data_IF_108157628347
#
_entry.id   IF_108157628347
#
_cell.length_a   1.000
_cell.length_b   1.000
_cell.length_c   1.000
_cell.angle_alpha   90.00
_cell.angle_beta   90.00
_cell.angle_gamma   90.00
#
_symmetry.space_group_name_H-M   'P 1'
#
loop_
_entity.id
_entity.type
_entity.pdbx_description
1 polymer ?
#
# COMPACT_ATOMS: atom_id res chain seq x y z
N UNK A 1 30.14 4.28 18.11
CA UNK A 1 28.95 3.98 16.83
C UNK A 1 29.32 5.25 15.35
N UNK A 2 30.68 6.39 16.22
CA UNK A 2 30.70 7.50 15.68
C UNK A 2 31.57 7.73 13.93
N UNK A 3 31.75 5.98 13.56
CA UNK A 3 32.87 5.65 12.81
C UNK A 3 32.04 4.53 12.08
N UNK A 4 30.95 4.02 12.17
CA UNK A 4 30.38 3.37 11.21
C UNK A 4 30.54 3.77 9.77
N UNK A 5 30.85 2.84 8.84
CA UNK A 5 30.72 3.02 7.66
C UNK A 5 29.53 3.04 6.68
N UNK A 6 28.80 2.18 7.69
CA UNK A 6 26.67 1.70 6.91
C UNK A 6 26.01 2.74 8.25
N UNK A 7 26.41 3.14 9.18
CA UNK A 7 25.89 3.81 9.92
C UNK A 7 26.60 5.46 10.31
N UNK A 8 25.59 6.36 9.64
CA UNK A 8 26.24 7.75 9.78
C UNK A 8 25.06 8.70 10.48
N UNK A 9 25.28 9.75 11.38
CA UNK A 9 24.33 10.74 11.83
C UNK A 9 24.34 11.66 10.38
N UNK A 10 22.72 11.96 10.18
CA UNK A 10 22.57 12.94 9.38
C UNK A 10 21.57 13.65 9.51
N UNK A 11 22.02 15.24 9.70
CA UNK A 11 22.00 16.56 10.15
C UNK A 11 20.35 16.92 9.22
N UNK A 12 19.21 16.81 9.87
CA UNK A 12 18.16 17.51 9.52
C UNK A 12 17.09 18.06 10.75
N UNK A 13 16.75 19.43 9.79
CA UNK A 13 15.40 20.16 10.16
C UNK A 13 14.30 19.47 10.20
N UNK A 14 13.61 18.80 9.12
CA UNK A 14 12.42 17.97 8.64
C UNK A 14 12.67 16.29 8.42
N UNK A 15 12.03 15.71 8.55
CA UNK A 15 11.78 14.10 7.99
C UNK A 15 10.73 13.82 7.50
N UNK A 16 11.08 13.39 6.49
CA UNK A 16 9.17 12.45 6.03
C UNK A 16 9.24 10.97 5.69
N UNK A 17 8.62 10.76 7.26
CA UNK A 17 8.44 8.92 6.89
C UNK A 17 7.64 8.44 5.40
N UNK A 18 8.24 8.51 4.20
CA UNK A 18 7.74 7.25 3.71
C UNK A 18 8.23 6.03 3.21
N UNK A 19 8.63 5.13 4.81
CA UNK A 19 9.40 4.10 4.32
C UNK A 19 8.31 2.83 3.95
N UNK A 20 7.20 3.09 3.05
CA UNK A 20 6.24 2.03 3.47
C UNK A 20 5.84 1.11 4.29
N UNK A 21 6.08 -0.16 4.23
CA UNK A 21 5.25 -1.27 5.01
C UNK A 21 6.37 -0.76 6.00
N UNK A 22 7.53 -0.80 6.06
CA UNK A 22 8.17 -0.65 7.64
C UNK A 22 8.12 1.25 8.27
N UNK A 23 7.03 2.13 7.21
CA UNK A 23 6.71 3.62 8.44
C UNK A 23 6.48 3.25 9.53
N UNK A 24 5.61 2.53 10.22
CA UNK A 24 5.23 1.91 11.41
C UNK A 24 6.58 2.13 12.14
N UNK A 25 7.52 0.98 11.91
CA UNK A 25 8.75 0.83 12.83
C UNK A 25 9.72 2.11 12.69
N UNK A 26 9.52 3.03 11.65
CA UNK A 26 10.19 4.01 11.86
C UNK A 26 9.55 5.13 12.76
N UNK A 27 8.38 5.31 12.72
CA UNK A 27 8.04 6.15 13.58
C UNK A 27 8.42 5.61 15.03
N UNK A 28 8.22 4.36 15.42
CA UNK A 28 8.52 3.70 16.32
C UNK A 28 9.59 4.11 17.20
N UNK A 29 10.79 4.16 16.26
CA UNK A 29 12.02 4.27 16.38
C UNK A 29 12.00 5.90 16.78
N UNK A 30 11.55 6.80 16.15
CA UNK A 30 11.18 8.19 15.85
C UNK A 30 10.70 8.63 17.60
N UNK A 31 10.09 7.39 18.10
CA UNK A 31 9.33 7.68 19.55
C UNK A 31 7.50 7.83 19.39
N UNK A 32 7.21 7.25 18.28
CA UNK A 32 5.81 7.97 18.36
C UNK A 32 5.37 6.95 18.97
N UNK A 33 3.71 7.12 19.33
CA UNK A 33 3.14 5.81 20.41
C UNK A 33 3.80 5.37 21.33
N UNK A 34 4.68 6.10 21.91
CA UNK A 34 5.13 5.60 23.50
C UNK A 34 4.79 6.25 24.25
N UNK A 35 3.66 7.29 24.32
CA UNK A 35 2.85 7.56 25.76
C UNK A 35 1.66 6.73 25.89
N UNK A 36 1.23 7.20 27.14
CA UNK A 36 -0.31 6.77 27.63
C UNK A 36 -1.33 6.05 26.28
N UNK A 37 -1.85 5.09 26.49
CA UNK A 37 -2.85 4.59 25.99
C UNK A 37 -3.87 6.01 25.92
N UNK A 38 -4.42 5.64 24.86
CA UNK A 38 -5.52 6.41 24.96
C UNK A 38 -5.50 7.85 24.37
N UNK A 39 -4.05 8.26 24.10
CA UNK A 39 -3.23 9.69 24.14
C UNK A 39 -2.79 10.23 22.89
N UNK A 40 -2.87 11.58 22.06
CA UNK A 40 -2.57 10.80 21.31
C UNK A 40 -0.42 11.51 20.84
N UNK A 41 0.24 11.04 21.84
CA UNK A 41 1.21 10.53 22.63
C UNK A 41 1.58 9.33 22.13
N UNK A 42 0.42 8.52 22.84
CA UNK A 42 0.37 7.36 22.62
C UNK A 42 0.14 6.54 21.08
N UNK A 43 -0.67 7.17 20.58
CA UNK A 43 -0.77 6.89 19.67
C UNK A 43 0.06 6.22 18.52
N UNK A 44 -0.37 4.90 18.21
CA UNK A 44 0.82 4.57 17.08
C UNK A 44 0.51 4.64 15.35
N UNK A 45 1.75 4.76 14.60
CA UNK A 45 1.04 4.80 13.13
C UNK A 45 0.76 3.79 13.23
N UNK A 46 -0.63 3.21 12.38
CA UNK A 46 -1.12 1.76 12.33
C UNK A 46 -0.90 1.25 10.58
N UNK A 47 0.49 1.28 10.39
CA UNK A 47 0.82 0.79 9.22
C UNK A 47 1.82 -0.67 9.25
N UNK A 48 1.63 -1.43 9.20
CA UNK A 48 2.16 -2.42 8.49
C UNK A 48 2.56 -3.26 7.25
N UNK A 49 3.56 -4.33 7.15
CA UNK A 49 3.77 -5.08 5.88
C UNK A 49 2.36 -5.92 5.61
N UNK A 50 2.48 -6.39 4.72
CA UNK A 50 1.52 -7.23 4.20
C UNK A 50 1.86 -7.69 2.73
N UNK A 51 1.65 -8.91 2.66
CA UNK A 51 2.06 -9.99 1.22
C UNK A 51 0.97 -10.02 0.32
N UNK A 52 1.27 -9.30 -0.50
CA UNK A 52 0.56 -9.66 -1.70
C UNK A 52 1.39 -10.64 -3.27
N UNK A 53 0.82 -10.90 -3.69
CA UNK A 53 1.13 -11.80 -4.99
C UNK A 53 0.60 -11.35 -5.99
N UNK A 54 1.75 -11.06 -6.96
CA UNK A 54 1.36 -10.85 -8.77
C UNK A 54 1.89 -12.41 -9.10
N UNK A 55 0.37 -12.39 -10.29
CA UNK A 55 1.26 -13.56 -11.09
C UNK A 55 0.74 -12.75 -12.55
N UNK A 56 1.63 -13.79 -13.22
CA UNK A 56 2.42 -13.01 -15.09
C UNK A 56 1.69 -14.61 -15.47
N UNK A 57 0.32 -14.09 -16.57
CA UNK A 57 -0.05 -15.02 -17.10
C UNK A 57 -0.14 -14.70 -18.86
N UNK A 58 -0.04 -15.80 -20.09
CA UNK A 58 0.21 -16.12 -21.17
C UNK A 58 -1.46 -16.65 -22.06
N UNK A 59 -2.16 -16.08 -22.31
CA UNK A 59 -3.50 -16.51 -22.60
C UNK A 59 -3.82 -15.91 -24.32
N UNK A 60 -3.16 -16.75 -25.57
CA UNK A 60 -3.41 -16.33 -26.77
C UNK A 60 -5.03 -16.16 -27.18
N UNK A 61 -6.08 -16.54 -26.52
CA UNK A 61 -7.34 -16.50 -26.70
C UNK A 61 -7.88 -15.38 -26.02
N UNK A 62 -7.47 -14.37 -24.74
CA UNK A 62 -7.51 -14.07 -23.45
C UNK A 62 -8.43 -12.13 -24.32
N UNK A 63 -8.61 -11.47 -23.44
CA UNK A 63 -9.24 -10.15 -23.85
C UNK A 63 -8.46 -9.39 -24.94
N UNK A 64 -8.50 -8.39 -25.76
CA UNK A 64 -7.60 -8.10 -26.89
C UNK A 64 -6.85 -6.91 -26.61
N UNK A 65 -6.02 -5.83 -27.25
CA UNK A 65 -5.60 -4.63 -26.90
C UNK A 65 -5.99 -3.80 -25.88
N UNK A 66 -7.52 -3.31 -26.09
CA UNK A 66 -8.07 -2.35 -25.45
C UNK A 66 -8.74 -3.00 -24.23
N UNK A 67 -8.28 -4.06 -23.67
CA UNK A 67 -8.76 -4.49 -22.65
C UNK A 67 -7.75 -3.43 -21.48
N UNK A 68 -9.21 -2.79 -20.59
CA UNK A 68 -9.08 -1.88 -19.28
C UNK A 68 -8.24 -3.28 -18.34
N UNK A 69 -7.34 -2.30 -17.52
CA UNK A 69 -7.74 -2.97 -15.99
C UNK A 69 -9.02 -3.24 -15.55
N UNK A 70 -9.34 -4.33 -15.09
CA UNK A 70 -9.85 -5.06 -14.97
C UNK A 70 -9.95 -5.23 -13.45
N UNK A 71 -11.05 -4.18 -12.37
CA UNK A 71 -10.89 -4.71 -10.79
C UNK A 71 -12.61 -5.66 -10.89
N UNK A 72 -13.09 -6.92 -10.44
CA UNK A 72 -13.78 -7.79 -10.27
C UNK A 72 -14.35 -7.53 -8.85
N UNK A 73 -15.85 -7.35 -8.59
CA UNK A 73 -16.37 -7.53 -7.39
C UNK A 73 -15.87 -8.72 -6.97
N UNK A 74 -15.72 -9.75 -7.25
CA UNK A 74 -14.77 -11.35 -6.64
C UNK A 74 -13.33 -10.65 -5.81
N UNK A 75 -13.24 -9.64 -5.98
CA UNK A 75 -11.17 -8.97 -5.58
C UNK A 75 -10.67 -9.68 -6.21
N UNK A 76 -10.59 -10.35 -7.52
CA UNK A 76 -9.50 -10.58 -8.81
C UNK A 76 -9.04 -9.00 -9.32
N UNK A 77 -8.21 -9.08 -9.75
CA UNK A 77 -7.93 -7.74 -11.36
C UNK A 77 -6.94 -8.43 -11.97
N UNK A 78 -7.28 -7.58 -13.02
CA UNK A 78 -6.43 -7.81 -14.49
C UNK A 78 -5.96 -6.68 -15.35
N UNK A 79 -4.75 -6.74 -15.53
CA UNK A 79 -4.61 -6.02 -16.99
C UNK A 79 -3.91 -6.38 -18.09
N UNK A 80 -3.87 -6.28 -19.24
CA UNK A 80 -3.19 -6.35 -20.46
C UNK A 80 -1.32 -6.33 -19.89
N UNK A 81 -0.41 -6.84 -20.44
CA UNK A 81 1.07 -6.81 -19.94
C UNK A 81 1.49 -6.87 -21.28
N UNK A 82 1.83 -5.52 -21.91
CA UNK A 82 2.35 -5.33 -22.96
C UNK A 82 2.04 -6.09 -24.37
N UNK A 83 2.31 -6.21 -26.17
CA UNK A 83 1.90 -6.38 -26.99
C UNK A 83 1.11 -8.19 -27.14
N UNK A 84 1.57 -8.94 -26.44
CA UNK A 84 2.10 -10.65 -26.53
C UNK A 84 0.79 -11.62 -26.03
N UNK A 85 -0.33 -10.67 -25.57
CA UNK A 85 -1.20 -11.26 -24.89
C UNK A 85 -0.94 -12.09 -23.67
N UNK A 86 0.00 -11.54 -23.25
CA UNK A 86 0.17 -11.93 -21.70
C UNK A 86 -0.63 -10.57 -20.65
N UNK A 87 -0.69 -10.79 -19.87
CA UNK A 87 -1.55 -10.31 -18.53
C UNK A 87 -1.01 -10.03 -17.23
N UNK A 88 -1.47 -9.42 -16.34
CA UNK A 88 -0.32 -10.04 -14.86
C UNK A 88 -2.18 -9.42 -13.67
N UNK A 89 -1.89 -9.31 -12.70
CA UNK A 89 -3.21 -9.75 -11.94
C UNK A 89 -3.25 -10.43 -10.58
N UNK A 90 -3.98 -10.60 -9.87
CA UNK A 90 -4.16 -11.20 -8.48
C UNK A 90 -5.36 -10.88 -7.72
N UNK A 91 -5.45 -11.23 -6.27
CA UNK A 91 -6.36 -10.76 -5.71
C UNK A 91 -5.57 -11.05 -4.24
N UNK A 92 -5.78 -9.60 -3.76
CA UNK A 92 -5.76 -9.71 -2.25
C UNK A 92 -6.37 -11.26 -1.22
N UNK A 93 -5.61 -11.64 -0.30
CA UNK A 93 -5.81 -12.48 0.76
C UNK A 93 -6.70 -12.03 1.08
N UNK A 94 -7.69 -12.73 2.18
CA UNK A 94 -8.86 -11.75 3.32
C UNK A 94 -8.00 -11.98 4.32
N UNK A 95 -8.87 -11.62 5.22
CA UNK A 95 -8.06 -11.16 6.60
C UNK A 95 -7.62 -12.21 7.45
N UNK A 96 -8.95 -13.19 7.01
CA UNK A 96 -8.17 -14.54 8.21
C UNK A 96 -6.97 -15.58 7.19
N UNK A 97 -6.95 -14.98 6.06
CA UNK A 97 -5.68 -15.60 5.21
C UNK A 97 -4.24 -15.41 4.65
N UNK A 98 -4.23 -13.95 5.88
CA UNK A 98 -2.88 -13.08 6.07
C UNK A 98 -2.02 -13.67 5.69
N UNK A 99 -1.08 -14.04 4.84
CA UNK A 99 0.39 -15.32 4.88
C UNK A 99 1.23 -14.20 5.40
N UNK A 100 2.55 -14.87 5.84
CA UNK A 100 3.40 -14.38 6.57
C UNK A 100 4.24 -13.21 5.78
N UNK A 101 4.61 -12.28 6.32
CA UNK A 101 5.22 -11.07 5.80
C UNK A 101 6.54 -11.52 5.49
N UNK A 102 7.48 -11.83 6.60
CA UNK A 102 8.28 -12.30 7.02
C UNK A 102 9.57 -12.95 5.34
N UNK A 103 8.73 -13.74 4.53
CA UNK A 103 9.40 -13.73 3.37
C UNK A 103 8.33 -13.73 2.15
N UNK A 104 9.16 -13.11 0.95
CA UNK A 104 8.30 -13.01 -0.02
C UNK A 104 8.03 -14.28 -1.28
N UNK A 105 7.95 -15.82 -0.25
CA UNK A 105 7.90 -16.41 -1.49
C UNK A 105 6.75 -16.59 -1.64
N UNK A 106 6.15 -16.71 -3.50
CA UNK A 106 4.84 -16.70 -3.81
C UNK A 106 4.06 -17.81 -3.27
N UNK A 107 2.82 -17.99 -3.04
CA UNK A 107 1.84 -19.01 -2.93
C UNK A 107 1.14 -19.24 -4.15
N UNK A 108 1.67 -20.44 -4.72
CA UNK A 108 1.36 -20.60 -5.83
C UNK A 108 0.00 -21.63 -5.97
N UNK A 109 -0.40 -22.40 -5.10
CA UNK A 109 -1.78 -22.54 -4.24
C UNK A 109 -2.59 -21.55 -4.49
N UNK A 110 -2.40 -20.54 -3.66
CA UNK A 110 -2.91 -19.43 -3.79
C UNK A 110 -3.16 -18.98 -4.97
N UNK A 111 -2.72 -18.87 -6.31
CA UNK A 111 -3.25 -18.84 -7.65
C UNK A 111 -4.49 -19.98 -7.82
N UNK A 112 -4.24 -21.21 -7.83
CA UNK A 112 -5.34 -22.22 -8.55
C UNK A 112 -6.34 -22.58 -7.86
N UNK A 113 -6.21 -22.12 -6.53
CA UNK A 113 -8.02 -22.03 -5.78
C UNK A 113 -8.46 -20.44 -5.56
N UNK A 114 -7.73 -19.43 -5.98
CA UNK A 114 -8.52 -18.47 -5.01
C UNK A 114 -8.68 -17.30 -6.30
N UNK A 115 -7.36 -17.40 -7.12
CA UNK A 115 -7.45 -16.38 -8.03
C UNK A 115 -8.44 -16.82 -9.64
N UNK A 116 -7.54 -17.92 -10.32
CA UNK A 116 -7.71 -18.53 -12.04
C UNK A 116 -9.38 -19.02 -11.43
N UNK A 117 -9.86 -19.62 -10.84
CA UNK A 117 -11.19 -19.65 -10.88
C UNK A 117 -12.14 -18.22 -11.34
N UNK A 118 -12.10 -17.62 -10.49
CA UNK A 118 -12.37 -16.40 -10.78
C UNK A 118 -11.99 -15.53 -11.80
N UNK A 119 -11.26 -15.58 -12.06
CA UNK A 119 -10.49 -14.91 -13.38
C UNK A 119 -11.27 -15.86 -14.94
N UNK A 120 -11.64 -17.26 -14.78
CA UNK A 120 -11.96 -18.14 -15.63
C UNK A 120 -13.31 -18.11 -15.87
N UNK A 121 -13.97 -17.40 -14.71
CA UNK A 121 -15.63 -17.49 -14.80
C UNK A 121 -15.91 -15.72 -14.88
N UNK A 122 -15.14 -14.74 -14.71
CA UNK A 122 -15.26 -13.26 -15.16
C UNK A 122 -14.71 -13.45 -16.71
N UNK A 123 -14.02 -14.43 -17.06
CA UNK A 123 -13.31 -14.06 -18.50
C UNK A 123 -13.11 -15.55 -19.24
N UNK A 124 -13.93 -16.36 -20.10
CA UNK A 124 -13.88 -17.69 -19.74
C UNK A 124 -12.68 -18.24 -20.96
N UNK A 125 -11.72 -17.46 -21.60
CA UNK A 125 -11.15 -18.03 -21.80
C UNK A 125 -9.63 -17.99 -21.52
N UNK A 126 -10.05 -17.60 -20.21
CA UNK A 126 -8.69 -17.61 -19.37
C UNK A 126 -8.55 -19.30 -18.76
N UNK A 127 -9.95 -20.21 -19.07
CA UNK A 127 -9.59 -21.16 -18.96
C UNK A 127 -8.34 -21.70 -18.94
N UNK A 128 -7.82 -21.43 -20.21
CA UNK A 128 -6.75 -21.82 -21.22
C UNK A 128 -4.75 -21.09 -20.69
N UNK A 129 -5.44 -20.55 -19.83
CA UNK A 129 -4.14 -19.76 -19.68
C UNK A 129 -2.83 -20.43 -18.92
N UNK A 130 -1.68 -19.65 -19.22
CA UNK A 130 -0.81 -20.24 -18.48
C UNK A 130 0.27 -19.54 -17.55
N UNK A 131 0.61 -19.67 -16.41
CA UNK A 131 1.64 -18.54 -15.48
C UNK A 131 2.53 -18.92 -16.04
N UNK A 132 3.43 -17.93 -16.37
CA UNK A 132 4.86 -17.62 -16.59
C UNK A 132 5.82 -17.00 -15.84
N UNK A 133 5.46 -16.69 -14.67
CA UNK A 133 6.50 -16.08 -13.82
C UNK A 133 4.91 -15.15 -12.68
N UNK A 134 5.72 -15.00 -10.86
CA UNK A 134 4.89 -14.61 -10.13
C UNK A 134 6.17 -13.69 -9.35
N UNK A 135 5.55 -12.94 -8.62
CA UNK A 135 6.02 -12.30 -7.29
C UNK A 135 5.53 -12.18 -6.26
N UNK A 136 6.11 -11.84 -4.90
CA UNK A 136 5.19 -11.32 -4.32
C UNK A 136 6.53 -10.00 -3.67
N UNK A 137 5.15 -8.90 -3.01
CA UNK A 137 5.67 -7.79 -2.75
C UNK A 137 4.83 -7.26 -1.45
N UNK A 138 5.28 -6.27 -0.67
CA UNK A 138 4.53 -5.64 0.23
C UNK A 138 3.58 -4.74 -0.05
N UNK A 139 1.97 -4.90 1.00
CA UNK A 139 1.52 -3.09 0.22
C UNK A 139 1.80 -2.92 1.96
N UNK A 140 2.49 -1.67 2.13
CA UNK A 140 2.16 -0.75 3.33
C UNK A 140 0.80 -0.35 4.10
N UNK A 141 0.24 -1.76 4.71
CA UNK A 141 -1.27 -1.55 4.76
C UNK A 141 -1.58 -0.78 6.08
N UNK A 142 -2.69 0.38 6.22
CA UNK A 142 -2.72 0.98 6.93
C UNK A 142 -4.23 0.37 7.83
N UNK A 143 -3.80 -0.58 9.03
CA UNK A 143 -5.05 -1.71 10.01
C UNK A 143 -5.80 -0.58 10.49
N UNK A 144 -6.07 0.79 10.25
CA UNK A 144 -7.14 1.42 10.95
C UNK A 144 -8.20 1.72 9.80
N UNK A 145 -8.24 2.08 8.71
CA UNK A 145 -9.20 1.98 7.52
C UNK A 145 -8.37 2.12 6.43
N UNK A 146 -7.52 1.36 6.00
CA UNK A 146 -6.83 1.31 4.61
C UNK A 146 -6.21 2.26 4.17
N UNK A 147 -6.26 3.63 4.48
CA UNK A 147 -6.09 5.05 3.70
C UNK A 147 -4.80 5.03 4.05
N UNK A 148 -4.37 5.95 3.37
CA UNK A 148 -2.94 7.04 3.61
C UNK A 148 -3.25 7.63 4.54
N UNK A 149 -1.38 7.79 5.21
CA UNK A 149 -1.60 8.93 6.20
C UNK A 149 -0.36 10.03 5.21
N UNK A 150 -0.69 11.27 5.26
CA UNK A 150 -0.43 12.16 4.88
C UNK A 150 -0.14 13.70 5.57
N UNK A 151 1.12 14.02 5.65
CA UNK A 151 1.19 15.80 6.82
C UNK A 151 1.53 15.20 7.85
N UNK A 152 1.52 16.30 8.71
CA UNK A 152 2.51 16.44 10.13
C UNK A 152 2.22 15.56 11.25
N UNK A 153 3.13 15.15 11.95
CA UNK A 153 2.82 14.58 12.74
C UNK A 153 2.38 15.83 14.10
N UNK A 154 1.03 15.94 14.56
CA UNK A 154 0.72 16.93 15.61
C UNK A 154 1.13 16.92 16.95
N UNK A 155 2.29 16.26 17.23
CA UNK A 155 3.42 16.39 18.36
C UNK A 155 4.60 16.75 18.41
N UNK A 156 5.58 16.08 17.30
CA UNK A 156 6.35 16.00 16.48
C UNK A 156 6.76 16.93 15.51
N UNK A 157 7.18 17.74 15.59
CA UNK A 157 6.73 19.62 14.40
C UNK A 157 7.61 19.05 13.38
N UNK A 158 8.86 18.36 13.48
CA UNK A 158 9.71 17.91 12.43
C UNK A 158 9.04 16.22 11.40
N UNK A 159 8.27 16.09 12.12
CA UNK A 159 8.02 14.20 11.28
C UNK A 159 6.69 14.47 10.65
N UNK A 160 6.98 13.96 9.28
CA UNK A 160 5.52 13.94 8.29
C UNK A 160 5.44 12.93 8.09
N UNK A 161 4.36 12.59 7.10
CA UNK A 161 4.30 10.99 6.78
C UNK A 161 3.63 10.78 5.32
N UNK A 162 3.92 10.12 4.43
CA UNK A 162 3.58 9.93 3.24
C UNK A 162 3.44 8.39 3.17
N UNK A 163 2.66 8.25 3.65
CA UNK A 163 2.53 6.22 3.57
C UNK A 163 1.02 5.72 4.29
N UNK A 164 1.16 4.30 4.08
CA UNK A 164 0.14 3.58 4.68
C UNK A 164 -1.26 3.63 3.11
N UNK A 165 -0.64 3.39 2.12
CA UNK A 165 -1.58 3.81 0.82
C UNK A 165 -2.69 2.29 0.64
N UNK A 166 -2.41 1.19 1.30
CA UNK A 166 -3.07 -0.02 1.45
C UNK A 166 -3.24 -0.60 0.07
N UNK A 167 -2.32 -0.71 -0.88
CA UNK A 167 -2.06 -0.95 -2.49
C UNK A 167 -2.21 0.28 -3.46
N UNK A 168 -2.65 1.25 -3.22
CA UNK A 168 -3.53 2.86 -4.03
C UNK A 168 -2.28 3.41 -3.89
N UNK A 169 -0.90 3.48 -3.78
CA UNK A 169 0.27 4.42 -3.44
C UNK A 169 0.72 4.71 -4.83
N UNK A 170 0.92 3.89 -6.10
CA UNK A 170 1.44 3.86 -6.93
C UNK A 170 0.36 4.90 -7.70
N UNK A 171 -0.59 4.73 -7.79
CA UNK A 171 -1.44 5.88 -8.63
C UNK A 171 -1.80 7.43 -7.94
N UNK A 172 -1.51 7.18 -6.04
CA UNK A 172 -1.74 8.21 -5.13
C UNK A 172 -0.03 9.56 -5.02
N UNK A 173 1.11 8.80 -5.66
CA UNK A 173 1.94 9.15 -5.26
C UNK A 173 2.42 10.79 -6.04
N UNK A 174 2.10 10.99 -6.96
CA UNK A 174 2.25 12.27 -7.44
C UNK A 174 1.39 13.33 -7.36
N UNK A 175 0.33 12.90 -6.56
CA UNK A 175 -0.52 14.06 -6.10
C UNK A 175 -0.32 13.79 -4.44
N UNK A 176 0.35 12.64 -3.57
CA UNK A 176 0.84 12.73 -2.09
C UNK A 176 2.47 13.77 -2.28
N UNK A 177 3.07 13.65 -3.36
CA UNK A 177 4.07 14.22 -3.52
C UNK A 177 4.08 15.74 -3.63
N UNK A 178 3.10 15.75 -4.12
CA UNK A 178 3.22 17.30 -4.20
C UNK A 178 2.44 17.86 -3.09
N UNK A 179 1.43 16.90 -2.14
CA UNK A 179 0.71 17.72 -1.00
C UNK A 179 1.37 18.07 0.72
N UNK A 180 2.72 16.91 0.07
CA UNK A 180 3.41 17.36 1.44
C UNK A 180 4.67 18.22 1.10
N UNK A 181 4.82 18.04 0.19
CA UNK A 181 5.60 19.42 -0.62
C UNK A 181 5.37 20.70 -0.26
N UNK A 182 3.66 20.49 -0.29
CA UNK A 182 3.26 22.11 -0.17
C UNK A 182 2.87 21.96 1.72
N UNK A 183 2.60 20.86 2.28
CA UNK A 183 2.66 21.05 3.46
C UNK A 183 3.62 21.63 3.79
N UNK A 184 5.48 21.13 3.57
CA UNK A 184 6.31 21.38 4.31
C UNK A 184 6.46 22.91 3.92
N UNK A 185 6.52 23.90 2.65
CA UNK A 185 7.12 25.15 2.40
C UNK A 185 5.70 25.55 2.70
N UNK A 186 4.71 25.33 2.72
CA UNK A 186 3.26 26.60 2.98
C UNK A 186 2.43 26.50 4.10
N UNK A 187 3.29 25.31 5.17
CA UNK A 187 2.57 24.64 6.04
C UNK A 187 0.37 24.19 5.62
N UNK A 188 0.79 24.37 4.45
CA UNK A 188 -1.21 24.34 4.18
C UNK A 188 -0.93 23.33 2.88
N UNK A 189 -2.27 22.41 2.69
CA UNK A 189 -2.67 21.68 1.67
C UNK A 189 -2.83 22.91 0.40
N UNK A 190 -2.34 22.99 -0.46
CA UNK A 190 -3.08 24.29 -1.17
C UNK A 190 -3.58 23.51 -3.16
N UNK A 191 -3.59 22.38 -3.35
CA UNK A 191 -3.88 21.96 -4.26
C UNK A 191 -4.87 21.26 -4.69
N UNK A 192 -4.52 20.16 -3.65
CA UNK A 192 -5.84 18.89 -3.10
C UNK A 192 -5.34 18.97 -1.12
N UNK A 193 -6.98 19.02 -0.60
CA UNK A 193 -7.06 19.19 0.46
C UNK A 193 -6.72 17.59 0.94
N UNK A 194 -5.96 17.42 2.06
CA UNK A 194 -5.66 15.94 2.51
C UNK A 194 -5.90 16.22 3.55
N UNK A 195 -6.65 16.60 4.49
CA UNK A 195 -6.98 17.11 5.94
C UNK A 195 -7.44 15.58 6.54
N UNK A 196 -8.11 14.61 5.50
CA UNK A 196 -8.92 13.99 5.96
C UNK A 196 -8.02 12.67 6.47
N UNK A 197 -6.50 12.60 5.59
CA UNK A 197 -6.22 11.94 6.06
C UNK A 197 -4.19 12.23 7.00
N UNK A 198 -4.75 13.12 7.55
CA UNK A 198 -4.01 13.50 8.99
C UNK A 198 -3.89 12.35 10.10
N UNK A 199 -2.52 12.21 10.28
CA UNK A 199 -2.42 11.53 11.68
C UNK A 199 -3.39 11.75 12.54
N UNK A 200 -3.77 12.67 12.98
CA UNK A 200 -4.81 13.18 14.37
C UNK A 200 -5.84 12.24 14.29
N UNK A 201 -6.40 11.80 12.89
CA UNK A 201 -7.68 11.09 12.98
C UNK A 201 -7.56 9.78 13.57
N UNK A 202 -6.42 9.65 13.99
CA UNK A 202 -6.52 7.97 14.66
C UNK A 202 -7.07 8.33 16.13
N UNK A 203 -6.55 9.01 16.37
CA UNK A 203 -6.29 9.72 18.00
C UNK A 203 -8.11 10.07 18.05
N UNK A 204 -8.77 10.44 17.17
CA UNK A 204 -9.59 11.26 17.13
C UNK A 204 -11.11 10.22 16.94
N UNK A 205 -10.63 8.65 16.36
CA UNK A 205 -11.12 7.82 15.67
C UNK A 205 -11.79 7.76 14.33
N UNK A 206 -11.72 9.04 13.51
CA UNK A 206 -12.40 9.32 12.50
C UNK A 206 -11.99 8.50 11.54
N UNK A 207 -12.23 7.43 11.12
CA UNK A 207 -11.98 6.48 9.73
C UNK A 207 -12.37 7.34 8.40
N UNK A 208 -12.03 7.24 7.31
CA UNK A 208 -12.13 7.17 6.42
C UNK A 208 -12.56 6.66 4.91
N UNK A 209 -13.72 6.62 4.96
CA UNK A 209 -14.80 5.15 4.32
C UNK A 209 -14.38 5.02 2.54
N UNK A 210 -13.52 4.61 1.90
CA UNK A 210 -13.57 4.52 0.55
C UNK A 210 -14.97 3.19 0.05
N UNK A 211 -15.92 3.62 -0.70
CA UNK A 211 -16.56 3.12 -1.19
C UNK A 211 -16.50 2.31 -2.69
N UNK A 212 -17.19 1.28 -2.79
CA UNK A 212 -16.95 0.56 -3.93
C UNK A 212 -15.37 -0.27 -4.57
N UNK A 213 -14.74 -0.72 -2.90
CA UNK A 213 -13.34 -1.56 -2.54
C UNK A 213 -14.25 -3.30 -2.77
N UNK A 214 -13.92 -3.87 -3.28
CA UNK A 214 -13.88 -5.26 -3.40
C UNK A 214 -12.79 -6.42 -3.58
#
# INVERSE_FOLDING_TARGET
>A
MDHSVEYQPVECAIVINAAGAWSGRVAELAGIGKGPPGTLQGTKLPVEPRKRYVYVWHCPQGPGLESPLVADTSGVYFRRDGLGNNYLGGCSPTEEEEPDPENLEVDHDFFQNKVWPRLAWRIPAFESLKVRSAWAGYYDYNTFDQNGVVGPHPLVANMYFATGFSGHGLQQAPAVGRAVAEMVLEGRFQTINLNAFLFSRFFLGEKVQEHNIF
#
